data_IF_546735442779
#
_entry.id   IF_546735442779
#
_cell.length_a   1.000
_cell.length_b   1.000
_cell.length_c   1.000
_cell.angle_alpha   90.00
_cell.angle_beta   90.00
_cell.angle_gamma   90.00
#
_symmetry.space_group_name_H-M   'P 1'
#
loop_
_entity.id
_entity.type
_entity.pdbx_description
1 polymer ?
#
# COMPACT_ATOMS: atom_id res chain seq x y z
N UNK A 1 3.85 -23.89 -4.01
CA UNK A 1 2.69 -24.00 -3.65
C UNK A 1 2.36 -22.66 -3.76
N UNK A 2 0.60 -22.66 -4.66
CA UNK A 2 0.18 -21.18 -4.79
C UNK A 2 -0.63 -20.66 -3.77
N UNK A 3 -0.40 -19.76 -3.23
CA UNK A 3 -0.79 -18.97 -2.02
C UNK A 3 -1.95 -18.08 -2.97
N UNK A 4 -3.23 -18.45 -2.99
CA UNK A 4 -4.13 -17.15 -3.48
C UNK A 4 -4.70 -16.84 -2.39
N UNK A 5 -4.50 -14.91 -2.58
CA UNK A 5 -5.60 -14.52 -1.62
C UNK A 5 -6.74 -14.03 -2.40
N UNK A 6 -7.50 -14.45 -1.09
CA UNK A 6 -9.29 -14.01 -1.22
C UNK A 6 -9.52 -12.44 -0.60
N UNK A 7 -10.12 -12.30 -1.69
CA UNK A 7 -10.55 -10.53 -0.92
C UNK A 7 -11.68 -10.99 -1.11
N UNK A 8 -12.74 -11.78 0.14
CA UNK A 8 -13.77 -11.66 0.36
C UNK A 8 -14.34 -10.63 0.74
N UNK A 9 -15.79 -10.03 0.04
CA UNK A 9 -16.57 -9.39 0.63
C UNK A 9 -17.58 -9.34 1.41
N UNK A 10 -17.45 -9.35 2.42
CA UNK A 10 -18.77 -9.58 3.64
C UNK A 10 -19.59 -8.06 3.51
N UNK A 11 -20.47 -8.05 2.85
CA UNK A 11 -21.80 -7.20 2.97
C UNK A 11 -22.55 -7.40 4.55
N UNK A 12 -21.84 -6.98 5.65
CA UNK A 12 -22.47 -7.12 7.02
C UNK A 12 -23.11 -5.79 7.55
N UNK A 13 -24.75 -6.02 6.90
CA UNK A 13 -25.81 -4.74 7.63
C UNK A 13 -26.08 -5.00 8.60
N UNK A 14 -25.34 -4.04 9.20
CA UNK A 14 -25.55 -4.08 10.69
C UNK A 14 -26.15 -2.58 11.08
N UNK A 15 -27.65 -2.98 10.97
CA UNK A 15 -28.66 -1.83 11.98
C UNK A 15 -28.24 -1.28 12.88
N UNK A 16 -27.43 -0.63 13.37
CA UNK A 16 -27.18 0.18 14.29
C UNK A 16 -28.09 1.49 14.39
N UNK A 17 -28.79 1.76 15.18
CA UNK A 17 -29.42 2.98 15.40
C UNK A 17 -27.90 3.81 16.42
N UNK A 18 -27.45 4.32 16.12
CA UNK A 18 -26.18 5.02 16.83
C UNK A 18 -27.13 6.46 17.52
N UNK A 19 -27.61 6.87 18.68
CA UNK A 19 -27.73 7.83 19.55
C UNK A 19 -26.53 8.38 19.59
N UNK A 20 -26.59 10.01 19.02
CA UNK A 20 -24.80 10.72 18.83
C UNK A 20 -25.13 11.21 19.76
N UNK A 21 -24.18 11.05 21.10
CA UNK A 21 -23.32 11.41 22.17
C UNK A 21 -22.97 12.55 21.63
N UNK A 22 -23.25 14.04 22.04
CA UNK A 22 -22.69 15.04 21.73
C UNK A 22 -21.60 15.36 22.72
N UNK A 23 -20.89 14.83 22.19
CA UNK A 23 -19.15 14.98 22.63
C UNK A 23 -18.60 16.52 22.77
N UNK A 24 -18.48 17.08 23.58
CA UNK A 24 -18.07 18.51 23.86
C UNK A 24 -16.83 18.31 23.17
N UNK A 25 -16.43 19.30 21.81
CA UNK A 25 -15.36 19.21 20.92
C UNK A 25 -14.41 20.46 22.13
N UNK A 26 -13.30 19.63 23.40
CA UNK A 26 -12.69 20.50 23.81
C UNK A 26 -11.36 20.48 22.61
N UNK A 27 -10.70 22.06 21.91
CA UNK A 27 -10.05 21.80 21.03
C UNK A 27 -8.96 21.74 21.66
N UNK A 28 -8.39 20.26 22.09
CA UNK A 28 -6.82 20.03 21.72
C UNK A 28 -6.56 19.44 20.28
N UNK A 29 -6.15 20.57 20.07
CA UNK A 29 -5.42 20.06 18.11
C UNK A 29 -4.86 18.51 18.19
N UNK A 30 -5.21 17.53 17.40
CA UNK A 30 -4.98 16.47 17.30
C UNK A 30 -4.03 16.39 16.36
N UNK A 31 -2.64 16.51 17.21
CA UNK A 31 -1.42 16.69 16.24
C UNK A 31 -1.30 15.07 15.75
N UNK A 32 -1.70 14.44 15.93
CA UNK A 32 -1.50 12.79 14.76
C UNK A 32 -2.61 12.47 13.87
N UNK A 33 -3.30 13.45 13.18
CA UNK A 33 -3.64 13.45 12.16
C UNK A 33 -2.86 14.05 10.26
N UNK A 34 -2.73 13.40 9.75
CA UNK A 34 -2.16 13.92 9.00
C UNK A 34 -4.02 14.10 7.84
N UNK A 35 -3.79 15.19 7.20
CA UNK A 35 -4.74 14.99 6.16
C UNK A 35 -4.76 16.29 4.93
N UNK A 36 -5.72 16.15 4.02
CA UNK A 36 -6.06 16.63 2.70
C UNK A 36 -6.96 17.10 2.36
N UNK A 37 -7.07 18.39 1.34
CA UNK A 37 -8.55 18.82 1.22
C UNK A 37 -8.74 18.14 -0.30
N UNK A 38 -7.65 17.33 -0.77
CA UNK A 38 -7.60 16.49 -2.18
C UNK A 38 -7.41 15.58 -2.03
N UNK A 39 -7.82 14.23 -3.52
CA UNK A 39 -7.17 13.21 -3.59
C UNK A 39 -5.95 13.46 -4.26
N UNK A 40 -4.89 12.42 -3.71
CA UNK A 40 -4.02 11.64 -3.85
C UNK A 40 -3.59 11.93 -5.64
N UNK A 41 -2.69 12.60 -6.18
CA UNK A 41 -2.49 12.57 -7.70
C UNK A 41 -1.06 11.47 -7.96
N UNK A 42 -0.45 11.31 -6.50
CA UNK A 42 1.18 10.55 -7.23
C UNK A 42 1.44 10.01 -5.73
N UNK A 43 1.90 8.64 -6.00
CA UNK A 43 2.44 8.06 -4.83
C UNK A 43 2.57 8.45 -3.34
N UNK A 44 3.13 9.38 -3.68
CA UNK A 44 3.89 10.13 -2.38
C UNK A 44 2.66 11.12 -1.56
N UNK A 45 1.53 11.11 -2.47
CA UNK A 45 0.54 11.83 -1.39
C UNK A 45 -0.23 11.33 -1.04
N UNK A 46 -0.21 9.58 -1.35
CA UNK A 46 -1.24 8.59 -0.83
C UNK A 46 -1.18 8.35 0.61
N UNK A 47 -2.45 7.89 1.34
CA UNK A 47 -2.01 7.55 2.88
C UNK A 47 -2.08 6.34 3.20
N UNK A 48 -0.79 6.09 3.82
CA UNK A 48 -0.11 4.76 4.15
C UNK A 48 -1.06 3.73 4.78
N UNK A 49 -1.17 2.81 4.69
CA UNK A 49 -1.78 2.09 5.85
C UNK A 49 -0.80 0.39 5.72
N UNK A 50 -0.54 0.06 6.87
CA UNK A 50 -0.05 -1.50 6.75
C UNK A 50 -0.17 -1.91 8.16
N UNK A 51 0.36 -3.63 8.49
CA UNK A 51 0.51 -4.38 9.71
C UNK A 51 1.67 -5.33 9.84
N UNK A 52 2.45 -4.71 8.94
CA UNK A 52 3.90 -5.26 8.62
C UNK A 52 4.13 -6.70 7.72
N UNK A 53 2.71 -7.15 7.25
CA UNK A 53 2.75 -8.16 6.15
C UNK A 53 2.30 -7.55 5.22
N UNK A 54 0.75 -6.71 5.22
CA UNK A 54 -0.20 -6.41 4.06
C UNK A 54 0.38 -4.42 4.03
N UNK A 55 0.76 -3.84 3.10
CA UNK A 55 0.52 -2.53 2.68
C UNK A 55 -0.69 -2.13 2.01
N UNK A 56 -0.89 -0.97 2.26
CA UNK A 56 -1.37 -0.17 1.01
C UNK A 56 -1.46 1.12 1.17
N UNK A 57 -1.55 2.06 0.10
CA UNK A 57 -1.23 3.35 -0.33
C UNK A 57 -3.07 3.59 -0.92
N UNK A 58 -3.56 4.42 0.19
CA UNK A 58 -4.86 5.04 -0.13
C UNK A 58 -4.98 6.38 -0.80
N UNK A 59 -5.56 6.23 -1.89
CA UNK A 59 -5.32 7.65 -2.89
C UNK A 59 -6.61 8.55 -2.67
N UNK A 60 -7.86 7.91 -1.93
CA UNK A 60 -8.70 8.74 -2.18
C UNK A 60 -9.43 9.29 -3.02
N UNK A 61 -9.76 9.06 -4.41
CA UNK A 61 -10.44 9.48 -4.92
C UNK A 61 -11.74 9.11 -5.12
N UNK A 62 -12.50 9.99 -5.09
CA UNK A 62 -14.11 9.79 -4.87
C UNK A 62 -14.63 8.80 -6.17
N UNK A 63 -14.90 9.37 -7.17
CA UNK A 63 -15.17 8.56 -8.57
C UNK A 63 -14.67 7.07 -9.04
N UNK A 64 -13.49 6.91 -8.83
CA UNK A 64 -12.65 5.98 -9.16
C UNK A 64 -11.09 5.49 -7.38
N UNK A 65 -11.69 4.88 -6.58
CA UNK A 65 -11.07 5.08 -5.78
C UNK A 65 -9.45 4.07 -5.97
N UNK A 66 -8.01 4.56 -5.71
CA UNK A 66 -7.55 3.49 -5.66
C UNK A 66 -6.37 2.58 -4.58
N UNK A 67 -6.35 1.84 -4.32
CA UNK A 67 -5.56 0.78 -3.08
C UNK A 67 -4.41 0.52 -4.07
N UNK A 68 -3.19 1.10 -3.80
CA UNK A 68 -1.64 -0.03 -4.11
C UNK A 68 -1.55 -0.44 -3.00
N UNK A 69 -1.82 -1.63 -3.77
CA UNK A 69 -1.14 -3.42 -2.60
C UNK A 69 0.08 -3.30 -2.54
N UNK A 70 0.25 -4.35 -1.16
CA UNK A 70 2.00 -4.83 -1.03
C UNK A 70 1.90 -5.78 -0.14
N UNK A 71 2.42 -6.71 -0.67
CA UNK A 71 2.58 -7.93 0.62
C UNK A 71 4.18 -8.31 0.77
N UNK A 72 4.19 -8.37 2.27
CA UNK A 72 5.89 -8.35 2.14
C UNK A 72 7.01 -9.37 1.59
N UNK A 73 6.64 -11.08 1.31
CA UNK A 73 7.36 -11.89 0.50
C UNK A 73 6.91 -11.30 -1.18
N UNK A 74 6.82 -10.93 -1.25
CA UNK A 74 6.81 -10.64 -3.32
C UNK A 74 8.04 -9.52 -3.16
N UNK A 75 9.03 -10.81 -3.53
CA UNK A 75 10.48 -10.36 -4.36
C UNK A 75 10.67 -10.67 -5.91
N UNK A 76 11.40 -10.14 -6.32
CA UNK A 76 11.44 -10.72 -7.85
C UNK A 76 12.57 -11.44 -7.34
N UNK A 77 13.60 -12.55 -8.37
CA UNK A 77 14.09 -13.31 -8.13
C UNK A 77 14.04 -14.71 -7.25
N UNK A 78 15.15 -15.59 -7.47
CA UNK A 78 15.75 -16.56 -6.80
C UNK A 78 16.83 -16.58 -5.93
N UNK A 79 16.78 -17.70 -5.09
CA UNK A 79 18.29 -17.99 -4.20
C UNK A 79 19.17 -18.20 -5.39
N UNK A 80 20.39 -17.03 -4.81
CA UNK A 80 21.40 -17.38 -6.15
C UNK A 80 22.60 -17.19 -5.00
N UNK A 81 24.04 -17.64 -5.18
CA UNK A 81 24.96 -17.27 -4.90
C UNK A 81 26.15 -16.19 -5.51
N UNK A 82 25.73 -14.94 -4.71
CA UNK A 82 26.53 -13.55 -5.71
C UNK A 82 27.50 -13.19 -4.90
N UNK A 83 28.32 -14.88 -4.71
CA UNK A 83 29.64 -14.73 -4.23
C UNK A 83 30.47 -14.28 -5.62
N UNK A 84 31.60 -13.51 -5.72
CA UNK A 84 32.33 -13.93 -6.77
C UNK A 84 33.43 -14.66 -6.50
N UNK A 85 34.10 -15.69 -7.44
CA UNK A 85 34.69 -16.58 -7.18
C UNK A 85 36.62 -16.05 -6.99
N UNK A 86 36.50 -15.52 -8.21
CA UNK A 86 37.72 -14.65 -8.19
C UNK A 86 38.03 -13.48 -6.90
N UNK A 87 36.94 -13.28 -6.09
CA UNK A 87 37.05 -12.53 -4.80
C UNK A 87 38.34 -12.65 -3.92
N UNK A 88 39.28 -14.00 -3.76
CA UNK A 88 39.77 -14.86 -2.73
C UNK A 88 40.99 -14.30 -3.67
N UNK A 89 41.50 -14.60 -4.94
CA UNK A 89 42.76 -13.97 -5.52
C UNK A 89 42.90 -12.60 -5.23
N UNK A 90 41.96 -11.58 -5.41
CA UNK A 90 42.70 -10.35 -5.23
C UNK A 90 42.11 -9.80 -3.60
N UNK A 91 41.51 -10.66 -3.20
CA UNK A 91 41.65 -9.74 -1.69
C UNK A 91 42.91 -9.37 -0.80
N UNK A 92 44.15 -10.26 -0.99
CA UNK A 92 45.63 -9.91 -0.74
C UNK A 92 45.79 -8.40 -1.33
N UNK A 93 46.05 -8.36 -2.55
CA UNK A 93 45.59 -7.05 -3.38
C UNK A 93 45.39 -5.92 -2.72
N UNK A 94 43.79 -6.16 -2.78
CA UNK A 94 43.30 -4.68 -1.91
C UNK A 94 43.80 -3.93 -1.10
N UNK A 95 44.00 -5.12 0.00
CA UNK A 95 44.49 -4.97 1.32
C UNK A 95 45.39 -4.14 1.47
N UNK A 96 46.64 -4.49 0.45
CA UNK A 96 48.02 -4.14 0.55
C UNK A 96 47.84 -2.55 -0.28
N UNK A 97 47.13 -2.23 -1.35
CA UNK A 97 46.57 -0.74 -1.45
C UNK A 97 45.98 0.33 -0.43
N UNK A 98 45.06 -0.85 0.22
CA UNK A 98 44.73 0.04 1.42
C UNK A 98 45.62 0.72 2.24
N UNK A 99 46.57 -0.34 2.76
CA UNK A 99 47.88 -0.05 3.69
C UNK A 99 48.73 0.65 2.55
N UNK A 100 49.26 0.73 2.00
CA UNK A 100 49.37 1.92 1.24
C UNK A 100 49.33 3.55 1.03
N UNK A 101 47.45 3.29 1.24
CA UNK A 101 46.75 4.69 1.66
C UNK A 101 46.41 4.80 0.38
N UNK A 102 45.99 3.73 -1.24
CA UNK A 102 46.13 4.04 -2.35
C UNK A 102 44.44 3.70 -2.35
N UNK A 103 43.86 4.71 -1.75
CA UNK A 103 42.67 4.05 -1.47
C UNK A 103 41.12 3.58 -3.11
N UNK A 104 41.72 5.22 -3.58
CA UNK A 104 41.42 4.29 -5.39
C UNK A 104 41.48 3.46 -5.68
N UNK A 105 42.76 3.43 -5.87
CA UNK A 105 43.19 1.65 -6.47
C UNK A 105 42.69 0.44 -6.19
N UNK A 106 42.57 0.97 -4.81
CA UNK A 106 41.75 -0.08 -4.00
C UNK A 106 40.49 -0.64 -4.01
N UNK A 107 39.74 0.52 -4.11
CA UNK A 107 38.14 0.64 -4.52
C UNK A 107 38.09 -0.05 -6.13
N UNK A 108 38.63 0.60 -7.05
CA UNK A 108 38.88 0.13 -8.60
C UNK A 108 38.83 -1.48 -8.52
N UNK A 109 39.99 -2.10 -8.15
CA UNK A 109 40.19 -3.09 -8.04
C UNK A 109 38.81 -4.14 -7.56
N UNK A 110 38.48 -3.87 -5.55
CA UNK A 110 37.42 -4.26 -5.32
C UNK A 110 36.29 -4.30 -6.29
N UNK A 111 36.32 -3.46 -6.98
CA UNK A 111 34.39 -3.31 -7.38
C UNK A 111 34.76 -3.93 -8.88
N UNK A 112 36.18 -4.00 -9.52
CA UNK A 112 36.30 -5.45 -10.76
C UNK A 112 36.25 -6.51 -10.19
N UNK A 113 36.76 -6.71 -8.70
CA UNK A 113 37.05 -8.43 -8.88
C UNK A 113 36.75 -9.04 -7.49
N UNK A 114 36.01 -7.62 -6.64
CA UNK A 114 35.58 -8.44 -5.58
C UNK A 114 33.41 -8.57 -5.27
N UNK A 115 33.67 -7.00 -6.00
CA UNK A 115 32.16 -7.48 -5.94
C UNK A 115 31.40 -8.65 -6.54
N UNK A 116 30.60 -8.84 -6.36
CA UNK A 116 29.38 -9.41 -6.82
C UNK A 116 29.10 -9.27 -8.41
N UNK A 117 29.59 -10.29 -9.47
CA UNK A 117 29.16 -9.84 -11.00
C UNK A 117 27.42 -9.78 -11.03
N UNK A 118 26.66 -10.44 -10.43
CA UNK A 118 25.32 -10.22 -10.40
C UNK A 118 24.56 -9.65 -9.59
N UNK A 119 23.36 -8.66 -10.04
CA UNK A 119 22.85 -8.08 -8.92
C UNK A 119 23.05 -8.71 -7.68
N UNK A 120 23.10 -7.23 -6.96
CA UNK A 120 23.22 -7.57 -5.67
C UNK A 120 22.18 -7.77 -4.28
N UNK A 121 21.33 -8.07 -5.14
CA UNK A 121 19.45 -8.10 -4.34
C UNK A 121 18.33 -8.85 -5.01
N UNK A 122 17.50 -9.07 -4.74
CA UNK A 122 16.19 -9.28 -5.04
C UNK A 122 15.40 -8.68 -4.64
N UNK A 123 14.59 -7.65 -6.09
CA UNK A 123 14.09 -6.34 -5.90
C UNK A 123 12.69 -6.55 -5.09
N UNK A 124 12.30 -5.97 -4.63
CA UNK A 124 10.97 -5.96 -3.65
C UNK A 124 10.03 -5.19 -4.98
N UNK A 125 8.81 -6.33 -4.89
CA UNK A 125 7.65 -5.63 -5.80
C UNK A 125 6.36 -5.43 -5.46
N UNK A 126 5.54 -4.62 -6.21
CA UNK A 126 4.49 -4.15 -5.71
C UNK A 126 3.17 -5.66 -6.15
N UNK A 127 2.51 -5.73 -4.86
CA UNK A 127 1.55 -6.74 -5.28
C UNK A 127 0.65 -6.68 -6.58
N UNK A 128 -0.10 -5.34 -6.75
CA UNK A 128 -0.89 -4.91 -7.45
C UNK A 128 -1.72 -3.96 -6.72
N UNK A 129 -2.91 -3.23 -7.76
CA UNK A 129 -3.60 -2.10 -7.40
C UNK A 129 -5.25 -2.84 -6.86
N UNK A 130 -6.21 -2.16 -6.23
CA UNK A 130 -6.86 -2.49 -5.84
C UNK A 130 -8.17 -1.28 -6.77
N UNK A 131 -8.75 -1.10 -7.48
CA UNK A 131 -9.98 -0.08 -8.24
C UNK A 131 -11.10 -0.23 -7.46
N UNK A 132 -11.56 0.26 -7.07
CA UNK A 132 -13.17 0.46 -6.02
C UNK A 132 -14.05 1.74 -6.97
N UNK A 133 -14.82 1.79 -8.35
CA UNK A 133 -15.47 2.50 -8.72
C UNK A 133 -17.09 2.69 -8.74
N UNK A 134 -17.27 3.79 -8.63
CA UNK A 134 -18.88 4.64 -8.65
C UNK A 134 -18.68 5.50 -9.38
N UNK A 135 -20.28 5.09 -9.86
CA UNK A 135 -20.71 5.96 -11.00
C UNK A 135 -21.69 7.29 -10.66
N UNK A 136 -21.15 8.20 -11.21
CA UNK A 136 -21.70 9.72 -10.55
C UNK A 136 -21.06 10.57 -9.32
N UNK A 137 -20.08 9.91 -8.89
CA UNK A 137 -19.17 10.76 -8.07
C UNK A 137 -18.09 11.79 -8.62
N UNK A 138 -18.14 12.04 -9.77
CA UNK A 138 -16.89 12.49 -10.69
C UNK A 138 -17.01 14.12 -10.10
N UNK A 139 -18.68 14.90 -9.84
CA UNK A 139 -18.45 16.05 -9.16
C UNK A 139 -18.37 16.51 -7.98
N UNK A 140 -17.89 16.78 -6.77
CA UNK A 140 -17.97 16.21 -5.66
C UNK A 140 -17.89 17.94 -4.50
N UNK A 141 -17.86 17.80 -3.41
CA UNK A 141 -17.61 19.38 -2.37
C UNK A 141 -17.11 18.31 -1.56
N UNK A 142 -16.74 19.29 -0.36
CA UNK A 142 -16.71 19.11 0.99
C UNK A 142 -16.20 18.01 1.36
N UNK A 143 -14.63 17.68 0.34
CA UNK A 143 -14.02 16.80 0.24
C UNK A 143 -12.65 16.84 1.45
N UNK A 144 -12.68 16.08 2.15
CA UNK A 144 -11.32 15.50 3.33
C UNK A 144 -11.05 14.06 3.22
N UNK A 145 -9.62 14.16 3.30
CA UNK A 145 -9.13 12.48 3.18
C UNK A 145 -7.84 12.84 5.01
N UNK A 146 -8.03 11.52 5.84
CA UNK A 146 -6.83 11.93 6.68
C UNK A 146 -6.56 10.40 7.06
N UNK A 147 -5.30 10.62 7.54
CA UNK A 147 -4.97 9.58 8.56
C UNK A 147 -4.52 9.75 10.00
N UNK A 148 -5.63 9.11 11.11
CA UNK A 148 -5.36 9.19 12.03
C UNK A 148 -4.20 7.82 12.47
N UNK A 149 -2.80 8.60 13.33
CA UNK A 149 -1.95 8.02 13.59
C UNK A 149 -2.20 7.25 14.75
N UNK A 150 -3.08 7.75 15.91
CA UNK A 150 -3.74 7.06 16.72
C UNK A 150 -4.46 5.98 16.64
N UNK A 151 -5.34 6.04 15.87
CA UNK A 151 -6.28 4.68 15.36
C UNK A 151 -5.72 3.95 14.33
N UNK A 152 -4.77 4.57 13.65
CA UNK A 152 -4.11 3.59 12.70
C UNK A 152 -5.07 3.56 11.35
N UNK A 153 -5.98 4.77 11.07
CA UNK A 153 -7.13 4.32 10.27
C UNK A 153 -7.26 5.49 9.30
N UNK A 154 -7.03 5.21 7.57
CA UNK A 154 -7.33 5.90 6.85
C UNK A 154 -9.31 6.04 6.66
N UNK A 155 -9.11 7.64 6.14
CA UNK A 155 -10.68 7.90 6.12
C UNK A 155 -10.90 9.22 5.01
N UNK A 156 -11.53 8.63 4.23
CA UNK A 156 -12.41 9.70 3.04
C UNK A 156 -13.93 9.59 2.97
N UNK A 157 -13.81 11.57 3.40
CA UNK A 157 -14.90 11.45 3.27
C UNK A 157 -15.73 13.23 2.15
N UNK A 158 -16.36 13.08 1.41
CA UNK A 158 -16.70 13.72 0.81
C UNK A 158 -18.07 13.67 0.21
N UNK A 159 -18.83 15.08 -0.44
CA UNK A 159 -20.56 15.06 -0.78
C UNK A 159 -20.24 15.40 -2.23
N UNK A 160 -21.22 14.25 -2.24
CA UNK A 160 -21.37 14.04 -3.85
C UNK A 160 -23.27 14.12 -4.14
N UNK A 161 -23.86 15.02 -5.03
CA UNK A 161 -25.06 14.71 -5.48
C UNK A 161 -25.77 14.92 -3.93
N UNK A 162 -25.27 15.54 -3.31
CA UNK A 162 -26.54 15.71 -2.05
C UNK A 162 -26.44 14.68 -0.79
N UNK A 163 -25.25 14.14 -1.21
CA UNK A 163 -24.75 12.61 -0.06
C UNK A 163 -23.87 12.74 0.35
N UNK A 164 -23.32 12.67 1.69
CA UNK A 164 -22.36 12.56 2.35
C UNK A 164 -21.71 10.97 1.67
N UNK A 165 -20.46 10.48 1.32
CA UNK A 165 -19.76 9.72 1.27
C UNK A 165 -19.02 9.42 2.79
N UNK A 166 -18.73 8.39 3.23
CA UNK A 166 -17.50 8.33 3.77
C UNK A 166 -16.78 6.58 3.65
N UNK A 167 -15.34 6.75 3.38
CA UNK A 167 -14.86 5.42 3.31
C UNK A 167 -13.88 5.46 4.33
N UNK A 168 -13.42 4.40 4.90
CA UNK A 168 -12.26 3.86 6.15
C UNK A 168 -11.97 2.58 6.12
N UNK A 169 -10.57 2.90 5.93
CA UNK A 169 -9.70 2.15 5.27
C UNK A 169 -8.88 1.78 7.05
N UNK A 170 -8.78 0.09 7.24
CA UNK A 170 -7.72 -0.42 8.24
C UNK A 170 -7.07 -1.12 7.90
N UNK A 171 -5.84 -1.39 8.28
CA UNK A 171 -5.18 -2.91 8.16
C UNK A 171 -4.87 -3.33 9.14
N UNK A 172 -5.81 -4.75 9.33
CA UNK A 172 -6.16 -5.69 11.03
C UNK A 172 -4.48 -5.71 11.10
N UNK A 173 -3.93 -5.87 12.36
CA UNK A 173 -2.56 -6.42 13.02
C UNK A 173 -2.50 -7.67 13.32
N UNK A 174 -3.98 -8.75 14.00
CA UNK A 174 -4.27 -9.67 14.04
C UNK A 174 -4.57 -10.86 12.86
N UNK A 175 -5.45 -10.11 12.17
CA UNK A 175 -6.53 -11.03 11.07
C UNK A 175 -5.51 -10.73 9.42
N UNK A 176 -4.53 -10.01 9.70
CA UNK A 176 -3.90 -10.27 8.17
C UNK A 176 -4.53 -10.23 6.98
N UNK A 177 -5.74 -8.74 7.26
CA UNK A 177 -6.22 -8.31 6.11
C UNK A 177 -6.43 -7.09 6.14
N UNK A 178 -6.61 -6.32 4.94
CA UNK A 178 -7.13 -4.96 4.87
C UNK A 178 -8.89 -4.73 4.74
N UNK A 179 -9.56 -3.96 5.71
CA UNK A 179 -10.68 -3.72 5.56
C UNK A 179 -11.11 -2.23 4.70
N UNK A 180 -11.85 -2.10 3.92
CA UNK A 180 -12.49 -1.30 3.85
C UNK A 180 -14.55 -0.69 4.04
N UNK A 181 -14.25 0.07 4.44
CA UNK A 181 -15.98 0.24 5.09
C UNK A 181 -16.27 1.24 4.55
N UNK A 182 -17.37 1.19 3.60
CA UNK A 182 -18.23 2.18 2.56
C UNK A 182 -19.65 2.52 3.21
N UNK A 183 -19.80 3.75 3.11
CA UNK A 183 -21.12 4.25 3.62
C UNK A 183 -21.34 5.71 3.63
N UNK A 184 -22.69 5.98 3.31
CA UNK A 184 -23.26 7.00 2.44
C UNK A 184 -24.29 7.29 3.33
N UNK A 185 -24.48 8.71 3.90
CA UNK A 185 -25.70 9.63 4.31
C UNK A 185 -27.11 8.93 3.81
N UNK A 186 -27.51 8.64 2.62
CA UNK A 186 -28.37 8.36 2.42
C UNK A 186 -28.77 6.56 2.67
N UNK A 187 -29.69 5.35 2.34
CA UNK A 187 -29.69 3.94 1.87
C UNK A 187 -29.71 4.19 0.56
N UNK A 188 -29.30 2.97 0.31
CA UNK A 188 -29.31 2.16 -1.25
C UNK A 188 -28.33 3.49 -2.31
N UNK A 189 -27.26 4.22 -1.70
CA UNK A 189 -26.36 4.96 -2.33
C UNK A 189 -25.10 4.43 -2.83
N UNK A 190 -24.90 3.42 -2.52
CA UNK A 190 -23.44 2.79 -2.67
C UNK A 190 -23.50 1.56 -3.43
N UNK A 191 -23.07 1.67 -4.97
CA UNK A 191 -23.11 0.59 -5.97
C UNK A 191 -21.89 0.88 -6.64
N UNK A 192 -21.15 -0.25 -6.50
CA UNK A 192 -19.20 -0.05 -6.50
C UNK A 192 -19.37 -1.37 -7.50
N UNK A 193 -17.82 -0.85 -8.74
CA UNK A 193 -17.61 -2.03 -9.02
C UNK A 193 -16.17 -2.38 -8.60
N UNK A 194 -15.73 -3.42 -8.52
CA UNK A 194 -13.90 -3.52 -7.66
C UNK A 194 -13.61 -4.61 -8.79
N UNK A 195 -12.12 -4.04 -8.86
CA UNK A 195 -11.25 -4.48 -10.14
C UNK A 195 -9.57 -4.18 -9.28
N UNK A 196 -9.36 -5.63 -9.53
CA UNK A 196 -8.02 -5.86 -9.35
C UNK A 196 -7.09 -5.99 -10.64
N UNK A 197 -5.62 -5.24 -10.42
CA UNK A 197 -4.36 -5.31 -11.39
C UNK A 197 -3.40 -6.05 -10.64
N UNK A 198 -2.29 -5.96 -11.67
CA UNK A 198 -1.14 -6.46 -11.17
C UNK A 198 0.27 -6.18 -12.50
N UNK A 199 1.21 -5.75 -11.52
CA UNK A 199 2.29 -5.21 -12.53
C UNK A 199 3.03 -6.89 -12.82
N UNK A 200 2.81 -7.97 -12.36
CA UNK A 200 3.79 -9.03 -12.36
C UNK A 200 3.22 -9.29 -13.60
N UNK A 201 4.35 -10.42 -14.30
CA UNK A 201 3.98 -11.30 -15.04
C UNK A 201 3.32 -13.04 -14.82
N UNK A 202 2.69 -13.31 -15.90
CA UNK A 202 1.62 -14.41 -15.65
C UNK A 202 1.15 -14.25 -14.29
N UNK A 203 0.32 -13.17 -14.48
CA UNK A 203 -1.18 -13.06 -13.63
C UNK A 203 -2.38 -13.31 -14.40
N UNK A 204 -3.58 -14.08 -13.56
CA UNK A 204 -4.66 -13.84 -14.00
C UNK A 204 -5.10 -13.14 -13.03
N UNK A 205 -6.49 -12.87 -13.24
CA UNK A 205 -7.95 -11.55 -12.39
C UNK A 205 -9.11 -12.89 -12.44
N UNK A 206 -9.76 -13.26 -11.73
CA UNK A 206 -10.81 -13.79 -11.79
C UNK A 206 -12.10 -13.27 -10.65
N UNK A 207 -12.90 -13.41 -10.98
CA UNK A 207 -14.18 -13.56 -10.21
C UNK A 207 -14.43 -14.89 -9.05
N UNK A 208 -14.25 -15.14 -7.92
CA UNK A 208 -14.40 -16.43 -7.43
C UNK A 208 -15.97 -16.08 -6.25
N UNK A 209 -17.08 -16.61 -6.22
CA UNK A 209 -18.07 -16.73 -5.23
C UNK A 209 -17.99 -14.77 -5.24
N UNK A 210 -18.22 -14.22 -4.02
CA UNK A 210 -18.73 -12.98 -3.96
C UNK A 210 -17.00 -12.24 -3.79
N UNK A 211 -15.93 -12.69 -4.18
CA UNK A 211 -14.60 -12.15 -4.58
C UNK A 211 -13.73 -11.96 -5.66
N UNK A 212 -12.78 -11.53 -5.39
CA UNK A 212 -11.88 -11.01 -6.96
C UNK A 212 -10.80 -12.05 -6.33
N UNK A 213 -10.50 -12.77 -7.12
CA UNK A 213 -8.91 -13.29 -7.03
C UNK A 213 -7.86 -13.13 -7.87
N UNK A 214 -6.92 -12.68 -7.72
CA UNK A 214 -5.24 -12.38 -8.20
C UNK A 214 -4.53 -13.19 -8.25
#
# INVERSE_FOLDING_TARGET
MKKAIILSAAVLTLTTTTTLAKGNDTKTGNSHILWYDKPAAMWTEALPLGNSRLGAMVYGTPATDRLQLNEETIWAGRPNNNANPEAREYLPRVRELVWQGKYKEAQDMATAHIMAKTNSGMPYQPFGDLYVSFSGLEEYSDYRRELSLDSARAVTQFTANGVTYRREYISSLSGNVIMVRLSASKKGMITCNAQMTSPQQDVSVRSEGDGIVL
#
